data_IF_974874347308
#
_entry.id   IF_974874347308
#
_cell.length_a   1.000
_cell.length_b   1.000
_cell.length_c   1.000
_cell.angle_alpha   90.00
_cell.angle_beta   90.00
_cell.angle_gamma   90.00
#
_symmetry.space_group_name_H-M   'P 1'
#
loop_
_entity.id
_entity.type
_entity.pdbx_description
1 polymer ?
#
# COMPACT_ATOMS: atom_id res chain seq x y z
N UNK A 1 17.89 27.28 -20.88
CA UNK A 1 18.73 26.75 -20.05
C UNK A 1 17.87 25.51 -19.36
N UNK A 2 17.14 24.45 -20.06
CA UNK A 2 16.05 23.64 -19.61
C UNK A 2 16.74 22.35 -20.26
N UNK A 3 17.83 21.81 -19.73
CA UNK A 3 18.29 20.15 -20.03
C UNK A 3 18.38 19.26 -18.89
N UNK A 4 18.75 19.95 -17.44
CA UNK A 4 18.63 19.71 -16.45
C UNK A 4 17.55 19.09 -15.55
N UNK A 5 16.70 19.24 -15.79
CA UNK A 5 15.12 19.16 -15.49
C UNK A 5 14.57 17.83 -16.31
N UNK A 6 14.62 17.43 -17.29
CA UNK A 6 14.62 16.15 -18.10
C UNK A 6 15.13 14.65 -18.03
N UNK A 7 16.30 15.20 -17.58
CA UNK A 7 17.34 13.99 -17.45
C UNK A 7 17.23 13.35 -15.83
N UNK A 8 16.76 14.35 -14.98
CA UNK A 8 16.74 13.70 -13.57
C UNK A 8 15.14 12.68 -14.14
N UNK A 9 13.84 13.29 -14.89
CA UNK A 9 12.81 12.52 -14.70
C UNK A 9 12.65 11.49 -15.00
N UNK A 10 13.44 11.05 -16.16
CA UNK A 10 13.66 10.44 -17.13
C UNK A 10 14.30 9.12 -15.87
N UNK A 11 15.91 9.55 -15.99
CA UNK A 11 16.04 8.39 -14.31
C UNK A 11 15.65 8.42 -13.41
N UNK A 12 14.50 9.01 -13.03
CA UNK A 12 13.38 8.84 -11.80
C UNK A 12 12.22 7.28 -12.47
N UNK A 13 12.00 7.51 -13.92
CA UNK A 13 11.16 6.48 -14.22
C UNK A 13 11.68 5.36 -14.64
N UNK A 14 13.14 5.35 -14.99
CA UNK A 14 13.86 3.93 -15.34
C UNK A 14 14.47 3.28 -14.11
N UNK A 15 14.44 4.02 -12.88
CA UNK A 15 14.43 3.74 -11.39
C UNK A 15 13.60 2.93 -11.00
N UNK A 16 11.82 3.94 -11.08
CA UNK A 16 10.85 3.36 -11.02
C UNK A 16 10.20 2.28 -11.37
N UNK A 17 10.66 2.02 -12.78
CA UNK A 17 9.74 1.57 -13.83
C UNK A 17 11.12 -0.29 -12.95
N UNK A 18 12.16 0.39 -12.95
CA UNK A 18 13.50 -1.41 -12.95
C UNK A 18 13.46 -1.74 -11.93
N UNK A 19 13.46 -0.69 -10.15
CA UNK A 19 12.80 -1.14 -8.88
C UNK A 19 11.82 -1.49 -8.16
N UNK A 20 10.71 -0.85 -9.17
CA UNK A 20 9.42 -1.26 -8.80
C UNK A 20 9.16 -3.02 -9.60
N UNK A 21 9.73 -3.20 -10.53
CA UNK A 21 9.69 -4.58 -11.31
C UNK A 21 10.68 -5.79 -10.63
N UNK A 22 11.89 -5.13 -9.73
CA UNK A 22 12.81 -6.07 -9.47
C UNK A 22 12.59 -6.04 -8.18
N UNK A 23 12.31 -4.94 -7.15
CA UNK A 23 11.87 -5.09 -5.75
C UNK A 23 10.23 -5.80 -5.39
N UNK A 24 9.20 -5.36 -6.43
CA UNK A 24 7.88 -6.31 -6.26
C UNK A 24 7.67 -7.64 -6.76
N UNK A 25 8.71 -8.09 -7.41
CA UNK A 25 9.16 -9.22 -8.07
C UNK A 25 9.18 -10.09 -6.83
N UNK A 26 9.94 -9.59 -5.90
CA UNK A 26 10.32 -10.70 -5.24
C UNK A 26 10.25 -10.55 -3.68
N UNK A 27 9.43 -9.67 -3.25
CA UNK A 27 9.11 -9.04 -1.67
C UNK A 27 8.10 -8.52 -1.43
N UNK A 28 7.12 -8.77 -0.97
CA UNK A 28 6.08 -8.08 -0.08
C UNK A 28 6.24 -7.51 0.90
N UNK A 29 7.84 -7.59 1.46
CA UNK A 29 8.16 -6.31 2.84
C UNK A 29 8.31 -5.32 2.28
N UNK A 30 8.46 -5.30 1.06
CA UNK A 30 8.84 -3.45 0.25
C UNK A 30 7.22 -3.00 0.25
N UNK A 31 6.38 -3.01 0.34
CA UNK A 31 4.93 -2.17 0.52
C UNK A 31 5.15 -2.05 1.79
N UNK A 32 6.09 -2.55 2.80
CA UNK A 32 5.59 -1.79 4.07
C UNK A 32 6.18 -0.37 4.72
N UNK A 33 6.50 0.27 3.45
CA UNK A 33 7.42 1.53 3.72
C UNK A 33 5.92 1.63 4.21
N UNK A 34 6.17 2.98 5.23
CA UNK A 34 5.26 4.07 5.89
C UNK A 34 6.32 6.00 5.74
N UNK A 35 5.28 7.15 5.77
CA UNK A 35 6.14 8.39 6.59
C UNK A 35 6.96 7.90 7.22
N UNK A 36 8.24 8.54 7.16
CA UNK A 36 9.04 8.83 8.48
C UNK A 36 8.39 9.60 9.67
N UNK A 37 8.71 9.32 11.30
CA UNK A 37 8.15 10.04 11.86
C UNK A 37 9.01 11.15 12.43
N UNK A 38 10.45 10.94 11.77
CA UNK A 38 11.29 12.07 12.07
C UNK A 38 10.89 13.68 11.96
N UNK A 39 10.58 13.84 10.49
CA UNK A 39 9.84 14.91 10.12
C UNK A 39 8.47 15.77 11.26
N UNK A 40 8.87 16.73 11.42
CA UNK A 40 8.29 17.78 12.33
C UNK A 40 7.51 18.63 12.23
N UNK A 41 7.48 19.04 10.67
CA UNK A 41 6.94 20.09 9.84
C UNK A 41 6.77 19.71 8.76
N UNK A 42 6.65 18.85 7.65
CA UNK A 42 6.25 18.36 6.78
C UNK A 42 4.82 17.83 6.60
N UNK A 43 3.97 18.90 5.58
CA UNK A 43 2.39 18.01 5.67
C UNK A 43 2.77 17.01 4.30
N UNK A 44 2.68 16.04 4.93
CA UNK A 44 2.58 14.22 3.49
C UNK A 44 1.54 14.74 3.29
N UNK A 45 2.09 14.67 1.59
CA UNK A 45 0.47 14.60 0.59
C UNK A 45 1.76 14.13 -0.42
N UNK A 46 -0.01 13.50 -1.88
CA UNK A 46 0.56 13.17 -2.71
C UNK A 46 1.16 14.25 -3.81
N UNK A 47 2.24 13.72 -4.53
CA UNK A 47 3.04 14.70 -5.08
C UNK A 47 2.27 14.83 -6.70
N UNK A 48 2.24 15.59 -7.21
CA UNK A 48 1.14 16.18 -8.30
C UNK A 48 2.65 15.94 -9.64
N UNK A 49 2.29 15.04 -10.27
CA UNK A 49 2.47 14.48 -11.37
C UNK A 49 2.16 14.95 -12.83
N UNK A 50 3.04 15.54 -14.00
CA UNK A 50 2.57 15.72 -15.09
C UNK A 50 1.22 14.41 -15.73
N UNK A 51 0.11 14.57 -16.16
CA UNK A 51 -0.63 13.71 -17.09
C UNK A 51 -0.20 12.43 -17.19
N UNK A 52 0.98 12.57 -18.22
CA UNK A 52 1.77 11.60 -19.00
C UNK A 52 2.71 10.71 -17.69
N UNK A 53 2.45 10.89 -16.78
CA UNK A 53 3.32 9.85 -15.94
C UNK A 53 2.49 9.98 -14.48
N UNK A 54 1.76 8.39 -14.54
CA UNK A 54 0.74 7.97 -13.58
C UNK A 54 2.08 7.21 -12.67
N UNK A 55 1.47 7.45 -11.52
CA UNK A 55 2.41 7.02 -10.05
C UNK A 55 1.61 6.42 -9.00
N UNK A 56 1.56 5.42 -9.17
CA UNK A 56 0.38 4.30 -8.36
C UNK A 56 0.62 4.80 -6.87
N UNK A 57 -0.51 4.44 -6.20
CA UNK A 57 -0.39 4.87 -4.91
C UNK A 57 -0.16 3.87 -3.74
N UNK A 58 0.18 2.72 -4.70
CA UNK A 58 1.48 1.60 -3.31
C UNK A 58 2.92 1.90 -4.02
N UNK A 59 3.44 3.20 -4.88
CA UNK A 59 4.35 3.57 -4.84
C UNK A 59 5.16 4.33 -4.07
N UNK A 60 6.04 3.94 -2.71
CA UNK A 60 6.60 5.27 -2.06
C UNK A 60 7.10 6.57 -3.06
N UNK A 61 7.22 6.81 -3.89
CA UNK A 61 7.39 7.69 -4.78
C UNK A 61 5.98 8.29 -5.39
N UNK A 62 4.73 8.38 -4.78
CA UNK A 62 3.47 8.97 -5.21
C UNK A 62 3.32 9.72 -4.15
N UNK A 63 4.07 10.18 -3.05
CA UNK A 63 4.39 10.56 -1.67
C UNK A 63 5.52 11.51 -1.32
N UNK A 64 5.63 12.69 -1.30
CA UNK A 64 6.54 13.74 -0.48
C UNK A 64 7.06 13.50 0.67
N UNK A 65 7.85 13.71 0.75
CA UNK A 65 8.58 13.24 2.00
C UNK A 65 10.15 12.01 2.26
N UNK A 66 10.36 12.21 3.56
CA UNK A 66 11.34 10.58 4.34
C UNK A 66 10.76 9.62 3.99
N UNK A 67 11.03 8.22 3.81
CA UNK A 67 10.22 7.24 3.95
C UNK A 67 10.72 6.33 5.00
N UNK A 68 10.12 5.64 5.79
CA UNK A 68 11.00 4.30 6.59
C UNK A 68 9.71 3.39 6.39
N UNK A 69 10.26 2.40 7.10
CA UNK A 69 9.53 0.72 6.95
C UNK A 69 9.04 0.71 8.17
N UNK A 70 8.01 -0.14 8.36
CA UNK A 70 7.43 -0.83 9.48
C UNK A 70 8.40 -1.83 10.35
N UNK A 71 8.45 -1.78 11.48
CA UNK A 71 9.39 -2.11 12.29
C UNK A 71 8.86 -3.11 12.76
N UNK A 72 8.85 -4.57 12.30
CA UNK A 72 8.62 -6.02 12.08
C UNK A 72 9.75 -6.97 11.95
N UNK A 73 9.89 -8.15 12.80
CA UNK A 73 10.65 -8.77 12.86
C UNK A 73 10.19 -9.51 11.81
N UNK A 74 11.44 -9.37 10.66
CA UNK A 74 10.91 -10.25 9.41
C UNK A 74 11.02 -11.78 9.03
N UNK A 75 12.11 -11.63 9.74
CA UNK A 75 12.48 -13.53 10.13
C UNK A 75 11.22 -14.32 10.09
N UNK A 76 10.46 -13.33 10.99
CA UNK A 76 9.11 -14.25 11.95
C UNK A 76 7.66 -13.75 11.32
N UNK A 77 7.96 -13.12 10.05
CA UNK A 77 6.96 -12.67 9.27
C UNK A 77 6.34 -14.40 8.30
N UNK A 78 4.98 -14.73 7.95
CA UNK A 78 4.51 -15.26 7.56
C UNK A 78 4.19 -15.19 6.34
N UNK A 79 4.56 -14.94 5.13
CA UNK A 79 4.14 -14.19 4.41
C UNK A 79 3.22 -14.34 3.00
N UNK A 80 2.15 -13.45 2.72
CA UNK A 80 0.60 -13.87 2.41
C UNK A 80 0.71 -13.57 0.84
N UNK A 81 0.14 -14.32 -0.13
CA UNK A 81 0.46 -14.23 -1.86
C UNK A 81 -0.93 -13.07 -2.14
N UNK A 82 -1.75 -12.81 -1.30
CA UNK A 82 -2.47 -12.15 -1.56
C UNK A 82 -2.32 -10.58 -2.08
N UNK A 83 -1.04 -10.16 -2.33
CA UNK A 83 -0.71 -9.07 -2.92
C UNK A 83 0.48 -9.37 -3.66
N UNK A 84 -0.23 -9.89 -5.18
CA UNK A 84 1.23 -9.69 -6.08
C UNK A 84 1.49 -8.95 -7.59
N UNK A 85 2.48 -8.50 -7.77
CA UNK A 85 2.75 -7.82 -8.72
C UNK A 85 2.36 -8.91 -10.12
N UNK A 86 1.46 -8.26 -11.20
CA UNK A 86 1.60 -9.39 -12.48
C UNK A 86 2.71 -9.60 -13.13
N UNK A 87 2.87 -10.78 -12.80
CA UNK A 87 3.88 -10.90 -14.15
C UNK A 87 3.63 -11.06 -15.70
N UNK A 88 3.86 -9.92 -16.15
CA UNK A 88 3.88 -9.55 -18.02
C UNK A 88 3.29 -10.32 -18.86
N UNK A 89 1.60 -10.27 -18.27
CA UNK A 89 0.51 -10.83 -19.16
C UNK A 89 -1.08 -9.88 -19.10
N UNK A 90 -1.05 -9.94 -18.39
CA UNK A 90 -2.57 -9.38 -17.44
C UNK A 90 -2.63 -7.72 -17.23
N UNK A 91 -0.95 -7.17 -17.21
CA UNK A 91 -0.51 -6.20 -17.10
C UNK A 91 -1.16 -5.18 -18.00
N UNK A 92 -1.18 -5.88 -19.70
CA UNK A 92 -1.83 -4.94 -20.98
C UNK A 92 -3.06 -4.66 -20.82
N UNK A 93 -3.92 -5.43 -19.79
CA UNK A 93 -5.19 -5.78 -20.25
C UNK A 93 -5.88 -4.39 -19.31
N UNK A 94 -5.22 -3.82 -18.16
CA UNK A 94 -5.31 -2.35 -17.14
C UNK A 94 -4.97 -1.08 -18.43
N UNK A 95 -5.40 -1.78 -19.79
CA UNK A 95 -5.20 0.08 -20.26
C UNK A 95 -6.64 0.17 -20.57
N UNK A 96 -6.16 1.38 -19.67
CA UNK A 96 -7.97 2.41 -19.50
C UNK A 96 -7.40 3.16 -20.70
N UNK A 97 -8.76 4.06 -21.44
CA UNK A 97 -8.28 4.31 -22.52
C UNK A 97 -7.71 5.93 -22.59
N UNK A 98 -6.94 6.20 -20.87
CA UNK A 98 -5.56 6.73 -21.42
C UNK A 98 -4.32 6.17 -21.55
N UNK A 99 -3.25 6.03 -21.82
CA UNK A 99 -2.91 5.31 -22.44
C UNK A 99 -1.47 5.72 -21.43
N UNK A 100 -1.63 5.51 -20.04
CA UNK A 100 -0.47 5.85 -19.14
C UNK A 100 -1.00 4.59 -18.64
N UNK A 101 -0.17 3.52 -18.64
CA UNK A 101 0.32 2.23 -18.33
C UNK A 101 0.13 2.80 -16.75
N UNK A 102 -0.79 1.76 -16.52
CA UNK A 102 -1.16 1.85 -15.10
C UNK A 102 -0.92 0.28 -14.58
N UNK A 103 0.22 0.32 -13.22
CA UNK A 103 0.87 -0.13 -12.82
C UNK A 103 0.03 -0.55 -11.80
N UNK A 104 -0.50 -1.60 -12.15
CA UNK A 104 -1.44 -1.96 -10.85
C UNK A 104 -0.95 -3.14 -9.66
N UNK A 105 -1.20 -3.56 -8.34
CA UNK A 105 -1.13 -5.03 -7.85
C UNK A 105 -1.79 -5.72 -7.58
N UNK A 106 -1.97 -6.45 -8.12
CA UNK A 106 -3.70 -7.85 -8.25
C UNK A 106 -3.58 -8.01 -6.63
N UNK A 107 -4.55 -7.84 -6.30
CA UNK A 107 -4.87 -8.14 -4.31
C UNK A 107 -6.25 -8.91 -4.35
N UNK A 108 -6.40 -9.60 -3.11
CA UNK A 108 -7.28 -10.06 -2.11
C UNK A 108 -7.90 -9.06 -1.29
N UNK A 109 -8.87 -8.33 -1.59
CA UNK A 109 -9.15 -7.62 -0.90
C UNK A 109 -10.61 -8.01 0.15
N UNK A 110 -10.07 -7.31 1.41
CA UNK A 110 -11.41 -7.60 2.60
C UNK A 110 -12.21 -6.72 3.26
N UNK A 111 -12.55 -6.54 4.22
CA UNK A 111 -13.03 -5.69 5.04
C UNK A 111 -12.57 -6.11 6.15
N UNK A 112 -12.29 -5.14 7.08
CA UNK A 112 -11.89 -5.28 8.66
C UNK A 112 -12.34 -3.74 9.60
N UNK A 113 -12.56 -4.08 10.64
CA UNK A 113 -13.15 -3.49 11.67
C UNK A 113 -12.80 -1.87 11.68
N UNK A 114 -14.01 -1.00 11.63
CA UNK A 114 -14.00 0.26 11.36
C UNK A 114 -13.18 0.54 13.15
N UNK A 115 -13.52 -0.52 14.33
CA UNK A 115 -12.74 -0.47 15.45
C UNK A 115 -11.18 -0.13 15.83
N UNK A 116 -10.95 -0.92 14.29
CA UNK A 116 -8.69 -0.56 14.02
C UNK A 116 -8.68 0.15 13.79
N UNK A 117 -9.88 1.74 13.12
CA UNK A 117 -9.26 2.56 12.54
C UNK A 117 -9.10 4.00 13.65
N UNK A 118 -9.67 3.87 15.04
CA UNK A 118 -9.38 4.12 16.02
C UNK A 118 -7.63 3.99 16.62
N UNK A 119 -7.44 3.12 15.77
CA UNK A 119 -5.58 2.79 16.72
C UNK A 119 -4.66 3.73 16.87
N UNK A 120 -4.86 5.09 16.45
CA UNK A 120 -4.15 5.81 16.57
C UNK A 120 -3.58 6.24 18.04
N UNK A 121 -2.16 6.18 18.23
CA UNK A 121 -1.76 6.42 19.07
C UNK A 121 -2.16 5.40 20.75
N UNK A 122 -1.60 4.37 21.12
CA UNK A 122 -1.19 3.97 22.12
C UNK A 122 -1.98 2.87 22.87
N UNK A 123 -2.24 1.77 22.05
CA UNK A 123 -2.59 0.80 22.27
C UNK A 123 -1.48 -0.08 22.10
N UNK A 124 -0.63 -0.49 22.60
CA UNK A 124 0.81 -1.42 22.66
C UNK A 124 0.29 -2.81 21.92
N UNK A 125 -0.63 -3.23 22.66
CA UNK A 125 -1.49 -4.39 22.47
C UNK A 125 -2.28 -5.03 21.32
N UNK A 126 -3.32 -3.87 20.89
CA UNK A 126 -4.03 -4.16 19.60
C UNK A 126 -3.64 -3.88 18.69
N UNK A 127 -2.75 -3.26 18.32
CA UNK A 127 -2.10 -2.74 16.76
C UNK A 127 -1.59 -1.01 16.51
N UNK A 128 -1.69 -1.12 14.82
CA UNK A 128 -1.47 0.66 14.24
C UNK A 128 -2.06 0.38 13.51
N UNK A 129 -2.73 1.83 13.12
CA UNK A 129 -2.65 2.02 11.24
C UNK A 129 -1.91 3.38 11.17
N UNK A 130 -0.49 3.48 10.03
CA UNK A 130 -0.24 4.53 9.80
C UNK A 130 -0.68 4.96 8.52
N UNK A 131 -1.32 6.18 8.55
CA UNK A 131 -1.60 6.70 6.61
C UNK A 131 -0.54 7.22 6.18
N UNK A 132 -1.14 7.29 5.10
CA UNK A 132 0.28 7.97 4.10
C UNK A 132 0.14 9.55 3.87
N UNK A 133 -0.72 10.12 4.09
CA UNK A 133 -1.57 11.45 4.41
C UNK A 133 -2.04 11.66 5.55
N UNK A 134 -1.43 13.54 5.79
CA UNK A 134 -1.48 13.87 7.24
C UNK A 134 -3.66 14.46 7.54
N UNK A 135 -3.47 14.78 6.29
CA UNK A 135 -5.24 15.23 6.20
C UNK A 135 -6.20 14.47 5.77
N UNK A 136 -6.57 13.42 6.35
CA UNK A 136 -7.92 12.57 5.64
C UNK A 136 -9.07 12.83 6.01
N UNK A 137 -10.11 12.74 5.18
CA UNK A 137 -11.16 13.14 5.20
C UNK A 137 -11.91 11.26 4.78
N UNK A 138 -12.01 10.99 5.98
CA UNK A 138 -12.70 9.30 6.33
C UNK A 138 -13.93 9.26 5.50
N UNK A 139 -14.40 9.70 4.63
CA UNK A 139 -15.54 9.66 3.74
C UNK A 139 -16.11 7.96 3.04
N UNK A 140 -15.18 7.27 2.97
CA UNK A 140 -15.15 6.25 2.32
C UNK A 140 -14.80 4.74 3.36
N UNK A 141 -15.83 3.56 3.12
CA UNK A 141 -15.21 2.64 3.59
C UNK A 141 -13.95 2.06 3.71
N UNK A 142 -12.93 1.38 4.39
CA UNK A 142 -11.77 1.01 4.72
C UNK A 142 -12.17 0.10 4.14
N UNK A 143 -10.67 -0.85 3.36
CA UNK A 143 -10.49 -2.11 2.79
C UNK A 143 -9.31 -2.58 3.47
N UNK A 144 -9.22 -3.75 3.16
CA UNK A 144 -7.47 -4.25 3.67
C UNK A 144 -7.31 -5.30 2.64
N UNK A 145 -5.76 -5.46 2.26
CA UNK A 145 -5.37 -6.85 1.71
C UNK A 145 -4.18 -6.88 2.78
N UNK A 146 -4.29 -8.62 2.99
CA UNK A 146 -3.14 -9.05 4.23
C UNK A 146 -1.76 -9.44 3.22
N UNK A 147 -0.54 -8.60 3.97
CA UNK A 147 0.45 -8.96 3.30
C UNK A 147 1.38 -10.08 3.64
N UNK A 148 0.97 -10.35 5.19
CA UNK A 148 1.67 -11.90 5.88
C UNK A 148 1.09 -11.72 7.44
N UNK A 149 1.59 -12.51 8.53
CA UNK A 149 1.48 -12.91 9.15
C UNK A 149 2.29 -13.21 10.39
N UNK A 150 1.96 -12.30 11.56
CA UNK A 150 3.93 -12.37 12.49
C UNK A 150 3.84 -13.96 13.33
N UNK A 151 4.49 -14.97 13.14
CA UNK A 151 4.91 -15.95 13.83
C UNK A 151 4.79 -15.66 15.37
N UNK A 152 3.69 -15.95 16.12
CA UNK A 152 3.45 -15.86 17.21
C UNK A 152 2.72 -16.92 18.38
N UNK A 153 3.23 -16.98 19.31
CA UNK A 153 1.90 -17.87 20.44
C UNK A 153 1.21 -17.46 20.85
N UNK A 154 0.50 -16.70 20.12
CA UNK A 154 -0.53 -15.98 20.40
C UNK A 154 -2.06 -16.61 20.03
N UNK A 155 -3.14 -16.63 20.88
CA UNK A 155 -4.08 -17.52 20.40
C UNK A 155 -4.63 -16.86 19.02
N UNK A 156 -5.56 -17.81 18.88
CA UNK A 156 -5.60 -17.47 17.21
C UNK A 156 -6.60 -15.91 16.50
N UNK A 157 -7.04 -15.32 18.12
CA UNK A 157 -8.21 -14.43 17.25
C UNK A 157 -6.84 -13.07 17.49
N UNK A 158 -5.63 -13.06 18.54
CA UNK A 158 -4.96 -12.36 18.61
C UNK A 158 -4.36 -11.82 18.03
N UNK A 159 -3.80 -13.38 17.17
CA UNK A 159 -2.41 -13.11 16.37
C UNK A 159 -3.07 -11.23 14.92
N UNK A 160 -1.22 -11.10 15.36
CA UNK A 160 -1.24 -10.09 14.06
C UNK A 160 -1.00 -10.24 13.01
N UNK A 161 -1.86 -9.68 12.37
CA UNK A 161 -1.71 -9.18 10.47
C UNK A 161 -0.80 -7.66 10.33
N UNK A 162 -0.05 -8.17 9.46
CA UNK A 162 0.49 -6.95 8.05
C UNK A 162 -0.68 -7.12 7.45
N UNK A 163 -1.09 -5.80 7.19
CA UNK A 163 -2.16 -5.29 5.94
C UNK A 163 -1.84 -3.88 5.11
N UNK A 164 -1.90 -3.57 4.46
CA UNK A 164 -2.16 -2.78 3.25
C UNK A 164 -3.58 -2.22 4.17
N UNK A 165 -3.79 -1.07 3.64
CA UNK A 165 -5.03 -0.19 4.05
C UNK A 165 -5.52 0.43 3.01
N UNK A 166 -6.88 0.37 2.64
CA UNK A 166 -7.30 0.54 0.99
C UNK A 166 -8.55 1.27 0.57
N UNK A 167 -8.48 2.06 -0.01
CA UNK A 167 -9.83 2.90 -0.36
C UNK A 167 -9.89 2.52 -1.52
N UNK A 168 -11.44 2.69 -2.39
CA UNK A 168 -12.07 2.37 -3.16
C UNK A 168 -11.62 3.38 -4.41
N UNK A 169 -11.54 3.52 -5.50
CA UNK A 169 -11.04 4.15 -6.52
C UNK A 169 -12.46 4.67 -7.22
N UNK A 170 -13.21 5.55 -6.94
CA UNK A 170 -14.34 6.20 -7.46
C UNK A 170 -14.55 6.17 -8.62
N UNK A 171 -15.63 5.27 -9.11
CA UNK A 171 -16.36 5.08 -10.50
C UNK A 171 -15.51 3.97 -11.16
N UNK A 172 -14.25 3.35 -11.24
CA UNK A 172 -14.11 1.99 -11.01
C UNK A 172 -13.74 0.53 -10.32
N UNK A 173 -14.42 -0.29 -10.50
CA UNK A 173 -14.87 -1.38 -10.15
C UNK A 173 -13.44 -2.07 -9.71
N UNK A 174 -13.95 -2.83 -8.74
CA UNK A 174 -12.86 -3.52 -8.09
C UNK A 174 -11.55 -2.79 -8.17
N UNK A 175 -10.85 -1.86 -7.99
CA UNK A 175 -10.06 -0.98 -7.68
C UNK A 175 -9.74 -0.33 -7.01
N UNK A 176 -8.56 -0.06 -6.09
CA UNK A 176 -8.42 0.89 -4.82
C UNK A 176 -6.95 1.16 -4.96
N UNK A 177 -7.32 2.13 -3.86
CA UNK A 177 -6.33 3.15 -3.53
C UNK A 177 -5.25 2.63 -2.26
N UNK A 178 -4.17 2.63 -2.49
CA UNK A 178 -3.53 2.67 -0.88
C UNK A 178 -3.54 3.75 -0.26
N UNK A 179 -3.84 3.55 0.90
CA UNK A 179 -4.00 4.99 1.97
C UNK A 179 -3.34 4.94 3.38
N UNK A 180 -2.90 3.41 3.08
CA UNK A 180 -1.86 3.16 4.69
C UNK A 180 -1.65 1.78 4.80
N UNK A 181 -0.74 1.71 5.84
CA UNK A 181 -0.30 0.48 6.37
C UNK A 181 -1.04 -0.06 7.55
N UNK A 182 -0.93 -1.45 8.04
CA UNK A 182 -1.16 -1.81 9.68
C UNK A 182 -0.51 -3.01 10.06
N UNK A 183 -0.84 -2.86 11.65
CA UNK A 183 -0.48 -4.11 12.00
C UNK A 183 -1.94 -3.88 12.83
N UNK A 184 -2.85 -5.38 12.75
CA UNK A 184 -3.95 -5.93 13.10
C UNK A 184 -4.44 -6.77 14.06
N UNK A 185 -5.28 -7.14 14.93
CA UNK A 185 -5.37 -8.34 15.14
C UNK A 185 -6.15 -9.45 13.99
N UNK A 186 -6.06 -10.40 13.71
CA UNK A 186 -6.62 -11.30 13.38
C UNK A 186 -8.67 -11.37 13.57
N UNK A 187 -9.04 -11.07 14.43
CA UNK A 187 -10.45 -10.32 15.19
C UNK A 187 -10.92 -9.54 14.39
N UNK A 188 -9.97 -8.62 13.86
CA UNK A 188 -10.30 -7.31 13.24
C UNK A 188 -10.70 -7.39 11.86
N UNK A 189 -10.26 -8.83 11.39
CA UNK A 189 -10.42 -8.52 9.67
C UNK A 189 -10.91 -9.80 9.70
N UNK A 190 -12.31 -9.82 8.80
CA UNK A 190 -13.59 -10.09 8.12
C UNK A 190 -12.45 -11.94 7.11
N UNK A 191 -12.26 -12.41 7.75
CA UNK A 191 -12.41 -13.61 6.82
C UNK A 191 -13.22 -14.89 6.37
N UNK A 192 -14.54 -14.50 6.88
CA UNK A 192 -15.90 -15.61 6.61
C UNK A 192 -16.03 -15.43 5.05
N UNK A 193 -15.38 -14.57 4.21
CA UNK A 193 -15.80 -14.96 3.18
C UNK A 193 -14.45 -14.61 2.13
N UNK A 194 -14.18 -15.70 0.92
CA UNK A 194 -13.46 -15.24 0.25
C UNK A 194 -12.30 -14.34 -0.08
N UNK A 195 -13.25 -12.80 0.46
CA UNK A 195 -12.33 -11.67 -0.42
C UNK A 195 -12.69 -11.60 -1.41
N UNK A 196 -12.87 -10.44 -1.98
CA UNK A 196 -12.67 -10.06 -3.60
C UNK A 196 -11.29 -9.54 -3.94
N UNK A 197 -11.16 -10.06 -5.14
CA UNK A 197 -10.22 -10.01 -6.49
C UNK A 197 -9.88 -8.31 -6.69
N UNK A 198 -9.07 -7.60 -6.33
CA UNK A 198 -9.26 -6.21 -7.35
C UNK A 198 -7.52 -5.66 -7.52
N UNK A 199 -7.75 -4.23 -7.96
CA UNK A 199 -6.49 -3.88 -8.07
C UNK A 199 -6.21 -2.68 -7.29
N UNK A 200 -4.70 -2.63 -6.90
CA UNK A 200 -4.13 -1.62 -5.78
C UNK A 200 -3.74 -0.44 -7.41
N UNK A 201 -3.69 0.31 -7.51
CA UNK A 201 -3.58 1.50 -8.37
C UNK A 201 -2.71 2.84 -7.77
#
# INVERSE_FOLDING_TARGET
MTYGKSIRIHLFQWLFETYTRLGLSYNTESLLWQRSTHEQDGKWKRITYPEARNVPSWSWMAYDGEISYMKVPFSEVDWSNAVQYPYDREAEEFVGPDHARNIGLKAVVREFSSCAQELSFNTQDRGQLIFDEDERTINQELKCAVLGMIRQSESSDEQKHLILVLEHEIGVESTYKRVGIGLVQRRDIFFDSAGEQGWIV
#
